data_IF_265265749700
#
_entry.id   IF_265265749700
#
_cell.length_a   1.000
_cell.length_b   1.000
_cell.length_c   1.000
_cell.angle_alpha   90.00
_cell.angle_beta   90.00
_cell.angle_gamma   90.00
#
_symmetry.space_group_name_H-M   'P 1'
#
loop_
_entity.id
_entity.type
_entity.pdbx_description
1 polymer ?
#
# COMPACT_ATOMS: atom_id res chain seq x y z
N UNK A 1 16.11 -33.94 -10.26
CA UNK A 1 15.95 -32.72 -10.81
C UNK A 1 14.72 -31.87 -10.34
N UNK A 2 14.65 -31.68 -9.14
CA UNK A 2 13.16 -31.26 -8.56
C UNK A 2 12.92 -29.82 -7.44
N UNK A 3 14.25 -29.66 -7.32
CA UNK A 3 14.57 -28.73 -5.82
C UNK A 3 14.58 -27.27 -6.66
N UNK A 4 14.78 -26.54 -7.67
CA UNK A 4 14.49 -25.20 -8.17
C UNK A 4 13.36 -24.30 -8.23
N UNK A 5 12.03 -25.09 -8.62
CA UNK A 5 11.21 -24.75 -8.63
C UNK A 5 10.36 -23.97 -7.48
N UNK A 6 10.70 -24.45 -5.69
CA UNK A 6 10.22 -24.11 -4.89
C UNK A 6 10.63 -22.89 -4.37
N UNK A 7 12.20 -22.46 -4.76
CA UNK A 7 13.33 -21.14 -4.17
C UNK A 7 13.04 -20.31 -4.83
N UNK A 8 12.22 -20.14 -5.95
CA UNK A 8 12.05 -18.76 -6.72
C UNK A 8 10.73 -18.29 -6.56
N UNK A 9 9.91 -19.12 -6.52
CA UNK A 9 8.32 -18.66 -5.48
C UNK A 9 8.28 -17.88 -4.76
N UNK A 10 9.38 -17.67 -3.71
CA UNK A 10 9.83 -17.54 -2.23
C UNK A 10 9.76 -16.09 -2.53
N UNK A 11 10.50 -15.46 -3.56
CA UNK A 11 11.24 -14.14 -3.96
C UNK A 11 10.49 -12.68 -3.77
N UNK A 12 9.30 -12.52 -4.02
CA UNK A 12 8.79 -11.77 -3.92
C UNK A 12 7.10 -11.80 -2.92
N UNK A 13 7.18 -11.91 -1.48
CA UNK A 13 6.41 -12.50 -0.77
C UNK A 13 5.90 -10.27 -0.34
N UNK A 14 7.05 -9.84 -0.27
CA UNK A 14 7.14 -8.77 0.34
C UNK A 14 7.39 -7.59 -0.28
N UNK A 15 6.40 -6.09 -0.40
CA UNK A 15 6.59 -5.18 -0.92
C UNK A 15 6.60 -4.07 0.18
N UNK A 16 8.05 -3.44 0.21
CA UNK A 16 7.74 -1.96 0.38
C UNK A 16 7.71 -0.97 -0.07
N UNK A 17 6.76 0.24 -0.10
CA UNK A 17 6.98 1.26 -0.74
C UNK A 17 7.68 2.09 -0.42
N UNK A 18 8.87 2.94 -1.57
CA UNK A 18 9.49 3.60 -1.12
C UNK A 18 9.36 5.21 -1.87
N UNK A 19 9.41 5.86 -1.03
CA UNK A 19 9.29 7.45 -1.61
C UNK A 19 9.47 7.73 -2.91
N UNK A 20 9.45 8.13 -4.27
CA UNK A 20 10.01 8.05 -5.31
C UNK A 20 9.93 6.74 -6.18
N UNK A 21 9.73 5.71 -5.68
CA UNK A 21 9.63 4.49 -6.64
C UNK A 21 8.40 4.28 -7.78
N UNK A 22 7.36 5.09 -7.73
CA UNK A 22 6.54 5.40 -8.52
C UNK A 22 6.66 7.18 -8.81
N UNK A 23 7.54 7.71 -8.96
CA UNK A 23 7.85 9.18 -9.63
C UNK A 23 8.38 8.50 -10.87
N UNK A 24 8.12 9.65 -12.20
CA UNK A 24 8.38 9.66 -14.11
C UNK A 24 10.02 9.74 -13.20
N UNK A 25 11.10 9.05 -14.71
CA UNK A 25 12.16 9.84 -14.37
C UNK A 25 12.27 10.98 -15.21
N UNK A 26 12.60 11.51 -14.56
CA UNK A 26 12.89 13.24 -15.14
C UNK A 26 13.44 13.19 -17.01
N UNK A 27 12.70 13.92 -17.54
CA UNK A 27 12.51 13.98 -19.31
C UNK A 27 13.26 15.28 -19.66
N UNK A 28 14.51 14.57 -20.26
CA UNK A 28 14.86 15.84 -21.39
C UNK A 28 14.18 16.28 -21.89
N UNK A 29 13.62 17.35 -21.70
CA UNK A 29 12.84 18.59 -22.85
C UNK A 29 13.64 19.24 -24.05
N UNK A 30 13.65 19.14 -25.55
CA UNK A 30 14.01 19.46 -26.75
C UNK A 30 15.11 20.29 -26.58
N UNK A 31 14.99 21.63 -24.91
CA UNK A 31 16.27 22.21 -24.88
C UNK A 31 17.23 21.60 -23.71
N UNK A 32 17.32 19.96 -23.50
CA UNK A 32 18.35 19.83 -22.32
C UNK A 32 17.91 20.14 -21.21
N UNK A 33 16.70 20.92 -20.75
CA UNK A 33 16.18 20.97 -19.58
C UNK A 33 15.67 19.61 -18.90
N UNK A 34 15.97 19.18 -17.61
CA UNK A 34 14.98 18.41 -16.97
C UNK A 34 13.87 18.67 -16.40
N UNK A 35 12.83 18.44 -16.89
CA UNK A 35 11.42 18.83 -16.33
C UNK A 35 10.85 17.29 -15.66
N UNK A 36 10.36 17.47 -14.48
CA UNK A 36 9.41 16.77 -13.58
C UNK A 36 7.87 16.96 -13.95
N UNK A 37 7.17 15.81 -14.04
CA UNK A 37 5.63 16.57 -14.33
C UNK A 37 5.29 16.74 -13.10
N UNK A 38 4.95 17.62 -12.17
CA UNK A 38 4.49 17.43 -11.03
C UNK A 38 3.43 16.58 -10.83
N UNK A 39 2.42 16.80 -11.78
CA UNK A 39 1.16 16.12 -11.78
C UNK A 39 1.47 14.78 -11.40
N UNK A 40 2.42 13.97 -11.61
CA UNK A 40 3.15 12.39 -11.31
C UNK A 40 2.98 12.34 -10.32
N UNK A 41 3.22 12.94 -9.52
CA UNK A 41 3.77 12.65 -7.89
C UNK A 41 2.48 13.30 -7.05
N UNK A 42 1.04 13.03 -7.50
CA UNK A 42 0.19 13.31 -7.31
C UNK A 42 -0.50 12.57 -6.29
N UNK A 43 -0.87 12.54 -4.97
CA UNK A 43 -1.43 11.16 -4.05
C UNK A 43 -2.68 10.32 -5.21
N UNK A 44 -3.55 10.96 -6.20
CA UNK A 44 -4.20 10.22 -7.00
C UNK A 44 -3.51 9.60 -7.82
N UNK A 45 -2.37 10.25 -8.76
CA UNK A 45 -1.08 9.11 -9.38
C UNK A 45 -0.48 7.70 -8.64
N UNK A 46 -0.42 8.14 -7.77
CA UNK A 46 0.35 7.28 -6.86
C UNK A 46 -0.66 6.30 -6.43
N UNK A 47 -1.98 6.51 -5.93
CA UNK A 47 -2.95 5.86 -6.22
C UNK A 47 -3.33 4.52 -6.95
N UNK A 48 -3.01 5.19 -8.26
CA UNK A 48 -3.42 4.42 -9.50
C UNK A 48 -2.34 3.57 -9.64
N UNK A 49 -0.89 4.25 -9.94
CA UNK A 49 0.03 3.31 -10.07
C UNK A 49 0.00 1.69 -8.89
N UNK A 50 0.15 2.62 -7.52
CA UNK A 50 0.14 1.68 -6.76
C UNK A 50 -1.12 0.52 -7.16
N UNK A 51 -2.53 0.83 -7.12
CA UNK A 51 -3.62 0.18 -7.68
C UNK A 51 -3.04 -0.73 -9.03
N UNK A 52 -2.62 -0.22 -9.84
CA UNK A 52 -1.86 -1.35 -11.21
C UNK A 52 -1.03 -2.35 -10.47
N UNK A 53 0.03 -1.54 -10.01
CA UNK A 53 0.98 -2.42 -9.16
C UNK A 53 0.14 -3.73 -9.09
N UNK A 54 -0.31 -3.69 -7.77
CA UNK A 54 -0.92 -4.95 -7.35
C UNK A 54 -2.11 -5.70 -8.19
N UNK A 55 -2.41 -5.11 -9.22
CA UNK A 55 -3.19 -5.67 -9.66
C UNK A 55 -2.75 -6.33 -10.70
N UNK A 56 -1.19 -6.33 -10.89
CA UNK A 56 -0.56 -7.35 -12.24
C UNK A 56 -0.60 -8.74 -11.67
N UNK A 57 -0.89 -9.26 -13.05
CA UNK A 57 -0.95 -10.67 -12.61
C UNK A 57 0.27 -11.44 -12.41
N UNK A 58 0.81 -11.26 -12.35
CA UNK A 58 2.47 -11.68 -12.00
C UNK A 58 2.86 -11.62 -10.45
N UNK A 59 2.28 -10.48 -10.14
CA UNK A 59 2.68 -10.45 -8.40
C UNK A 59 1.55 -10.72 -7.72
N UNK A 60 0.52 -10.59 -8.20
CA UNK A 60 -1.50 -10.72 -7.65
C UNK A 60 -1.21 -12.43 -6.92
N UNK A 61 -0.85 -13.25 -7.29
CA UNK A 61 -0.93 -14.21 -6.43
C UNK A 61 0.21 -14.59 -5.28
N UNK A 62 1.31 -13.78 -5.39
CA UNK A 62 2.80 -13.70 -4.72
C UNK A 62 2.54 -13.05 -3.59
N UNK A 63 2.10 -11.95 -3.45
CA UNK A 63 1.99 -10.40 -2.53
C UNK A 63 1.11 -10.72 -1.17
N UNK A 64 2.51 -10.93 -0.26
CA UNK A 64 1.69 -11.36 1.19
C UNK A 64 1.35 -10.27 2.07
N UNK A 65 2.94 -9.56 2.16
CA UNK A 65 3.34 -8.50 3.06
C UNK A 65 3.39 -7.06 1.84
N UNK A 66 2.60 -6.26 2.43
CA UNK A 66 2.36 -4.86 2.08
C UNK A 66 2.86 -3.64 2.93
N UNK A 67 4.12 -3.37 2.65
CA UNK A 67 4.36 -1.81 3.69
C UNK A 67 4.10 -0.96 2.90
N UNK A 68 2.66 0.23 2.83
CA UNK A 68 2.72 1.28 2.31
C UNK A 68 2.61 2.67 3.95
N UNK A 69 3.64 2.04 4.55
CA UNK A 69 3.96 3.12 5.68
C UNK A 69 4.45 4.41 5.76
N UNK A 70 5.12 4.59 4.15
CA UNK A 70 5.71 5.63 3.81
C UNK A 70 4.72 6.37 2.14
N UNK A 71 3.50 5.55 2.39
CA UNK A 71 2.16 5.81 1.12
C UNK A 71 1.82 7.16 1.44
N UNK A 72 1.75 8.35 1.08
CA UNK A 72 0.69 9.28 0.99
C UNK A 72 -0.58 8.97 1.45
N UNK A 73 -1.18 9.43 2.87
CA UNK A 73 -2.54 9.11 3.20
C UNK A 73 -3.55 9.01 2.26
N UNK A 74 -3.25 10.50 1.28
CA UNK A 74 -4.56 10.32 0.36
C UNK A 74 -4.48 10.04 -0.52
N UNK A 75 -3.28 8.91 -0.75
CA UNK A 75 -3.72 7.77 -2.05
C UNK A 75 -4.64 6.49 -1.21
N UNK A 76 -3.74 6.36 0.29
CA UNK A 76 -3.94 4.87 0.65
C UNK A 76 -6.09 5.41 0.61
N UNK A 77 -6.54 6.65 0.70
CA UNK A 77 -7.46 6.93 1.04
C UNK A 77 -8.39 6.67 -0.73
N UNK A 78 -7.88 6.22 -1.28
CA UNK A 78 -8.53 6.70 -2.58
C UNK A 78 -9.26 4.76 -2.88
N UNK A 79 -10.50 4.90 -3.34
CA UNK A 79 -11.10 3.79 -3.86
C UNK A 79 -10.57 2.57 -4.42
N UNK A 80 -9.70 3.32 -5.66
CA UNK A 80 -9.21 2.55 -6.80
C UNK A 80 -7.90 1.28 -5.88
N UNK A 81 -7.44 1.84 -4.65
CA UNK A 81 -6.73 0.81 -4.25
C UNK A 81 -6.87 0.00 -3.05
N UNK A 82 -8.50 0.87 -2.63
CA UNK A 82 -9.42 -0.37 -2.01
C UNK A 82 -9.73 -1.84 -2.65
N UNK A 83 -10.20 -1.14 -3.88
CA UNK A 83 -10.71 -2.19 -4.96
C UNK A 83 -9.50 -3.43 -5.38
N UNK A 84 -8.12 -2.98 -5.78
CA UNK A 84 -7.15 -3.72 -5.71
C UNK A 84 -6.68 -4.67 -4.72
N UNK A 85 -6.59 -3.87 -3.78
CA UNK A 85 -6.26 -4.55 -2.28
C UNK A 85 -6.89 -5.69 -2.09
N UNK A 86 -8.28 -5.58 -2.30
CA UNK A 86 -9.08 -6.51 -1.96
C UNK A 86 -9.43 -8.04 -3.19
N UNK A 87 -8.69 -7.96 -4.28
CA UNK A 87 -8.36 -8.90 -5.14
C UNK A 87 -7.27 -9.98 -4.66
N UNK A 88 -6.54 -9.35 -3.70
CA UNK A 88 -5.07 -10.06 -3.51
C UNK A 88 -5.30 -10.95 -2.58
N UNK A 89 -5.29 -12.53 -2.69
CA UNK A 89 -5.90 -13.74 -2.37
C UNK A 89 -4.85 -14.22 -1.26
N UNK A 90 -3.78 -14.04 -1.25
CA UNK A 90 -2.88 -14.44 -0.22
C UNK A 90 -2.54 -12.80 0.70
N UNK A 91 -2.46 -11.75 0.44
CA UNK A 91 -2.96 -10.56 1.52
C UNK A 91 -2.62 -11.03 2.69
N UNK A 92 -1.48 -11.09 3.66
CA UNK A 92 -1.40 -11.29 5.14
C UNK A 92 -1.59 -9.97 6.11
N UNK A 93 -0.59 -9.20 5.36
CA UNK A 93 -0.24 -7.87 6.43
C UNK A 93 -0.12 -6.89 5.54
N UNK A 94 -1.05 -5.78 5.98
CA UNK A 94 -0.65 -4.29 5.61
C UNK A 94 -0.18 -3.62 6.24
N UNK A 95 0.77 -3.10 6.06
CA UNK A 95 1.51 -1.65 6.82
C UNK A 95 1.29 -0.39 6.38
N UNK A 96 0.54 0.77 7.21
CA UNK A 96 0.51 1.64 6.92
C UNK A 96 0.56 2.98 8.06
N UNK A 97 0.72 4.09 7.36
CA UNK A 97 0.70 5.55 8.45
C UNK A 97 -0.10 5.32 9.06
N UNK A 98 0.45 5.70 10.64
CA UNK A 98 -0.68 5.82 12.04
C UNK A 98 -1.73 7.10 11.71
N UNK A 99 -1.09 8.26 11.22
CA UNK A 99 -1.31 9.58 11.73
C UNK A 99 -1.64 9.99 9.98
N UNK A 100 -1.64 10.98 9.94
CA UNK A 100 -2.14 12.06 8.58
C UNK A 100 -3.15 11.40 7.78
N UNK A 101 -4.38 10.47 8.61
CA UNK A 101 -5.39 10.51 7.87
C UNK A 101 -6.42 11.65 7.89
N UNK A 102 -7.18 11.78 6.92
CA UNK A 102 -8.15 12.94 6.22
C UNK A 102 -9.41 12.36 7.79
N UNK A 103 -9.62 11.79 7.52
CA UNK A 103 -11.18 11.26 9.23
C UNK A 103 -10.47 9.76 9.50
N UNK A 104 -10.79 9.48 10.55
CA UNK A 104 -10.82 8.31 11.08
C UNK A 104 -11.52 7.11 10.76
N UNK A 105 -12.40 7.48 10.34
CA UNK A 105 -12.86 6.58 9.30
C UNK A 105 -12.27 6.37 7.71
N UNK A 106 -11.58 6.72 7.39
CA UNK A 106 -11.15 6.25 5.83
C UNK A 106 -9.82 5.33 6.43
N UNK A 107 -9.54 5.38 7.26
CA UNK A 107 -8.78 4.45 8.09
C UNK A 107 -9.15 2.84 8.08
N UNK A 108 -10.32 2.78 9.28
CA UNK A 108 -11.92 2.19 8.97
C UNK A 108 -12.21 1.26 7.46
N UNK A 109 -12.26 2.28 6.71
CA UNK A 109 -12.78 2.51 5.11
C UNK A 109 -11.15 1.49 4.31
N UNK A 110 -10.80 1.13 4.50
CA UNK A 110 -9.32 0.86 4.50
C UNK A 110 -9.38 -0.71 4.68
N UNK A 111 -9.42 -0.69 5.85
CA UNK A 111 -9.73 -1.83 6.53
C UNK A 111 -10.44 -3.01 6.36
N UNK A 112 -11.84 -2.47 5.75
CA UNK A 112 -13.23 -2.72 5.25
C UNK A 112 -12.95 -3.46 4.46
N UNK A 113 -11.86 -2.34 3.24
CA UNK A 113 -11.55 -2.89 1.93
C UNK A 113 -10.73 -4.30 1.58
N UNK A 114 -9.60 -4.78 2.43
CA UNK A 114 -8.70 -6.00 2.94
C UNK A 114 -9.97 -7.00 2.43
N UNK A 115 -8.72 -8.16 1.85
CA UNK A 115 -9.11 -9.98 2.12
C UNK A 115 -9.39 -10.09 3.59
N UNK A 116 -10.37 -11.09 3.82
CA UNK A 116 -10.71 -11.56 4.96
C UNK A 116 -9.35 -12.28 5.52
N UNK A 117 -9.00 -12.12 7.01
CA UNK A 117 -7.65 -12.82 7.48
C UNK A 117 -6.65 -11.88 7.60
N UNK A 118 -6.78 -10.59 6.59
CA UNK A 118 -5.67 -9.91 6.50
C UNK A 118 -5.19 -8.80 7.39
N UNK A 119 -4.41 -8.73 8.24
CA UNK A 119 -3.83 -7.78 9.40
C UNK A 119 -3.88 -6.07 8.85
N UNK A 120 -4.04 -5.84 9.42
CA UNK A 120 -4.09 -4.01 9.22
C UNK A 120 -2.79 -3.46 10.46
N UNK A 121 -1.94 -2.99 9.95
CA UNK A 121 -1.05 -2.71 11.52
C UNK A 121 -0.36 -0.70 10.62
N UNK A 122 -0.23 -0.37 11.86
CA UNK A 122 -0.55 1.11 11.73
C UNK A 122 0.95 0.61 12.43
N UNK A 123 1.95 1.85 11.96
CA UNK A 123 3.39 2.79 11.75
C UNK A 123 3.24 3.91 12.15
N UNK A 124 3.61 4.01 12.89
CA UNK A 124 4.08 5.90 13.37
C UNK A 124 5.49 6.38 12.58
N UNK A 125 5.94 7.81 12.53
CA UNK A 125 6.75 8.27 12.19
C UNK A 125 7.93 7.99 12.19
N UNK A 126 8.22 6.69 12.99
CA UNK A 126 9.48 6.33 14.14
C UNK A 126 9.84 5.07 13.27
N UNK A 127 8.91 4.72 12.71
CA UNK A 127 8.55 2.77 12.20
C UNK A 127 8.18 2.22 13.23
N UNK A 128 7.79 2.40 14.39
CA UNK A 128 7.66 1.59 15.54
C UNK A 128 5.88 1.35 15.18
N UNK A 129 5.49 -0.10 15.24
CA UNK A 129 4.42 -0.20 14.87
C UNK A 129 3.51 0.38 15.98
N UNK A 130 2.05 0.23 16.12
CA UNK A 130 0.86 0.99 16.60
C UNK A 130 0.01 -0.21 16.25
N UNK A 131 0.15 -1.23 16.94
CA UNK A 131 -1.49 -2.04 16.90
C UNK A 131 -2.67 -0.95 16.92
N UNK A 132 -3.14 -1.72 15.74
CA UNK A 132 -4.70 -1.06 15.75
C UNK A 132 -5.51 -1.73 16.63
N UNK A 133 -6.01 -1.40 17.43
CA UNK A 133 -6.80 -1.81 18.28
C UNK A 133 -7.49 -2.53 17.75
N UNK A 134 -7.88 -3.68 18.09
CA UNK A 134 -9.52 -4.35 17.95
C UNK A 134 -10.71 -3.87 18.03
N UNK A 135 -11.53 -3.33 16.96
CA UNK A 135 -12.38 -2.67 17.16
C UNK A 135 -13.57 -2.98 18.14
N UNK A 136 -13.40 -3.96 18.49
CA UNK A 136 -14.04 -4.42 19.80
C UNK A 136 -13.79 -3.77 21.00
N UNK A 137 -12.60 -3.39 21.30
CA UNK A 137 -12.08 -2.36 22.24
C UNK A 137 -13.01 -1.09 21.86
N UNK A 138 -12.93 -0.54 21.03
CA UNK A 138 -13.43 1.00 20.47
C UNK A 138 -14.77 0.98 20.85
N UNK A 139 -15.81 -0.20 20.83
CA UNK A 139 -17.33 0.13 21.47
C UNK A 139 -17.14 -0.15 23.19
N UNK A 140 -16.23 -0.03 24.01
CA UNK A 140 -15.43 -0.50 25.11
C UNK A 140 -15.77 1.24 25.96
N UNK A 141 -15.07 2.26 24.88
CA UNK A 141 -14.65 4.15 25.26
C UNK A 141 -15.90 4.57 25.14
N UNK A 142 -16.78 4.31 24.56
CA UNK A 142 -18.66 5.17 24.55
C UNK A 142 -19.69 5.01 25.47
N UNK A 143 -18.97 4.14 26.47
CA UNK A 143 -19.93 4.04 27.46
C UNK A 143 -19.74 4.70 29.03
#
# INVERSE_FOLDING_TARGET
HLAVGHELDSRCMRFKYEPGLFCPRPQLTRSGRQSVNTKETSSSNIAFRLARFVAQPQWHPRLQDLDFSHVPVQALEADVLHRSLRKLPRLQTLFVPWEGWSMPSERNRLWRALPDGCALRCVDALGVERMARDPADERRVSL
#
